data_IF_199347427028
#
_entry.id   IF_199347427028
#
_cell.length_a   1.000
_cell.length_b   1.000
_cell.length_c   1.000
_cell.angle_alpha   90.00
_cell.angle_beta   90.00
_cell.angle_gamma   90.00
#
_symmetry.space_group_name_H-M   'P 1'
#
loop_
_entity.id
_entity.type
_entity.pdbx_description
1 polymer ?
#
# COMPACT_ATOMS: atom_id res chain seq x y z
N UNK A 1 46.09 12.53 52.67
CA UNK A 1 44.56 11.26 52.18
C UNK A 1 43.98 11.86 51.39
N UNK A 2 43.99 12.04 49.84
CA UNK A 2 43.41 12.64 49.21
C UNK A 2 42.63 11.68 48.54
N UNK A 3 41.32 11.21 48.50
CA UNK A 3 40.60 11.12 47.73
C UNK A 3 39.66 11.64 46.63
N UNK A 4 40.41 11.66 45.05
CA UNK A 4 39.89 11.94 44.08
C UNK A 4 38.65 11.91 43.81
N UNK A 5 37.11 12.52 43.91
CA UNK A 5 35.85 11.82 43.42
C UNK A 5 35.62 12.03 41.79
N UNK A 6 36.56 11.18 40.95
CA UNK A 6 35.47 11.53 39.34
C UNK A 6 33.65 11.01 39.26
N UNK A 7 33.50 11.89 39.10
CA UNK A 7 31.33 11.51 38.37
C UNK A 7 31.66 11.68 37.18
N UNK A 8 31.59 10.12 36.76
CA UNK A 8 30.99 9.89 35.69
C UNK A 8 29.63 9.91 35.15
N UNK A 9 29.68 11.27 34.41
CA UNK A 9 28.07 11.50 33.34
C UNK A 9 27.63 10.31 32.40
N UNK A 10 26.45 9.54 32.50
CA UNK A 10 26.33 8.60 31.88
C UNK A 10 25.35 9.65 31.03
N UNK A 11 25.87 10.30 29.91
CA UNK A 11 25.06 10.61 28.75
C UNK A 11 23.57 9.84 28.24
N UNK A 12 22.46 9.71 28.52
CA UNK A 12 21.30 8.84 27.88
C UNK A 12 21.36 9.71 26.61
N UNK A 13 21.59 9.19 25.09
CA UNK A 13 21.35 9.45 23.80
C UNK A 13 19.37 9.00 23.88
N UNK A 14 18.71 10.21 23.93
CA UNK A 14 17.99 9.99 23.36
C UNK A 14 17.70 9.92 22.38
N UNK A 15 17.79 8.76 20.99
CA UNK A 15 17.27 8.70 19.86
C UNK A 15 15.54 9.19 19.89
N UNK A 16 15.31 10.06 18.79
CA UNK A 16 13.95 9.98 18.33
C UNK A 16 13.74 9.06 17.95
N UNK A 17 12.36 8.10 18.08
CA UNK A 17 12.11 7.48 17.53
C UNK A 17 11.10 7.96 16.40
N UNK A 18 11.45 7.69 15.39
CA UNK A 18 10.63 8.47 14.08
C UNK A 18 9.43 7.25 14.02
N UNK A 19 8.47 8.16 14.39
CA UNK A 19 7.10 7.46 14.30
C UNK A 19 7.40 6.73 12.55
N UNK A 20 6.93 5.91 12.54
CA UNK A 20 6.54 4.96 11.87
C UNK A 20 5.07 5.15 11.12
N UNK A 21 5.21 6.59 10.06
CA UNK A 21 3.57 6.55 9.17
C UNK A 21 3.77 5.60 8.54
N UNK A 22 2.64 4.63 8.60
CA UNK A 22 2.47 3.81 7.37
C UNK A 22 1.95 4.39 6.31
N UNK A 23 1.40 5.34 6.60
CA UNK A 23 0.38 6.31 5.57
C UNK A 23 2.12 6.39 3.99
N UNK A 24 1.31 5.96 3.22
CA UNK A 24 1.95 6.06 1.99
C UNK A 24 1.37 7.49 1.34
N UNK A 25 2.72 8.42 1.20
CA UNK A 25 2.22 9.49 0.56
C UNK A 25 1.50 9.61 -0.88
N UNK A 26 1.05 10.41 -0.66
CA UNK A 26 0.09 10.91 -1.96
C UNK A 26 -1.51 10.72 -1.77
N UNK A 27 -2.52 10.73 -3.01
CA UNK A 27 -3.86 11.24 -2.88
C UNK A 27 -4.38 10.38 -2.93
N UNK A 28 -4.55 9.23 -1.59
CA UNK A 28 -4.71 7.69 -1.93
C UNK A 28 -5.49 7.59 -0.36
N UNK A 29 -5.94 6.44 -0.35
CA UNK A 29 -6.16 6.06 1.14
C UNK A 29 -5.56 4.86 1.39
N UNK A 30 -4.34 4.87 0.67
CA UNK A 30 -3.50 3.20 0.86
C UNK A 30 -2.44 3.71 2.13
N UNK A 31 -2.27 2.57 2.66
CA UNK A 31 -1.29 2.52 3.75
C UNK A 31 -0.62 1.11 3.52
N UNK A 32 0.73 1.07 4.59
CA UNK A 32 1.46 -0.05 4.47
C UNK A 32 0.53 -0.82 5.94
N UNK A 33 1.05 -2.18 6.01
CA UNK A 33 0.28 -2.76 6.75
C UNK A 33 0.94 -2.18 7.74
N UNK A 34 0.23 -3.18 9.55
CA UNK A 34 1.25 -2.86 10.72
C UNK A 34 2.34 -3.77 10.82
N UNK A 35 3.60 -3.47 10.69
CA UNK A 35 4.79 -4.26 10.90
C UNK A 35 6.42 -3.29 10.71
N UNK A 36 7.24 -4.17 10.57
CA UNK A 36 8.79 -3.37 10.37
C UNK A 36 8.51 -3.36 8.72
N UNK A 37 8.60 -2.69 7.61
CA UNK A 37 8.81 -2.55 6.36
C UNK A 37 10.61 -2.20 6.07
N UNK A 38 11.06 -2.37 6.58
CA UNK A 38 12.45 -2.17 6.61
C UNK A 38 13.14 -2.78 5.09
N UNK A 39 12.76 -4.25 5.37
CA UNK A 39 13.57 -5.23 4.45
C UNK A 39 12.07 -5.19 3.70
N UNK A 40 11.49 -4.40 3.32
CA UNK A 40 10.62 -4.76 2.10
C UNK A 40 11.54 -4.55 0.74
N UNK A 41 11.06 -5.37 -0.12
CA UNK A 41 11.59 -5.19 -1.50
C UNK A 41 11.31 -3.87 -2.29
N UNK A 42 10.34 -3.34 -2.34
CA UNK A 42 9.58 -2.03 -2.76
C UNK A 42 9.64 -0.90 -1.54
N UNK A 43 10.05 -0.08 -2.01
CA UNK A 43 9.50 1.78 -1.04
C UNK A 43 8.78 1.86 -2.11
N UNK A 44 7.11 2.36 -1.38
CA UNK A 44 6.47 2.93 -2.10
C UNK A 44 6.70 4.68 -1.67
N UNK A 45 6.59 5.26 -3.01
CA UNK A 45 7.30 7.04 -2.89
C UNK A 45 5.70 7.63 -2.78
N UNK A 46 5.26 7.53 -3.85
CA UNK A 46 3.63 8.10 -4.30
C UNK A 46 2.14 6.94 -4.56
N UNK A 47 1.54 7.46 -4.36
CA UNK A 47 0.35 7.16 -4.92
C UNK A 47 -0.53 7.86 -4.86
N UNK A 48 -1.32 8.08 -6.15
CA UNK A 48 -2.48 9.11 -6.39
C UNK A 48 -3.35 8.37 -6.81
N UNK A 49 -4.91 8.40 -6.19
CA UNK A 49 -5.94 7.61 -7.07
C UNK A 49 -6.98 9.16 -7.60
N UNK A 50 -7.95 9.14 -8.67
CA UNK A 50 -8.55 9.77 -9.02
C UNK A 50 -10.11 8.84 -9.81
N UNK A 51 -11.11 9.17 -9.39
CA UNK A 51 -11.40 10.57 -8.02
C UNK A 51 -11.06 9.71 -6.77
N UNK A 52 -10.80 10.47 -5.64
CA UNK A 52 -10.32 9.95 -4.32
C UNK A 52 -11.63 11.03 -3.34
N UNK A 53 -12.45 10.26 -2.58
CA UNK A 53 -12.46 8.50 -2.61
C UNK A 53 -13.28 8.13 -3.89
N UNK A 54 -12.78 6.60 -4.24
CA UNK A 54 -13.14 5.93 -5.62
C UNK A 54 -14.87 6.27 -5.63
N UNK A 55 -15.53 5.81 -6.88
CA UNK A 55 -16.80 6.37 -6.97
C UNK A 55 -17.17 4.91 -8.25
N UNK A 56 -18.48 4.11 -7.64
CA UNK A 56 -18.81 3.07 -8.65
C UNK A 56 -18.68 3.37 -9.61
N UNK A 57 -19.19 2.75 -10.72
CA UNK A 57 -19.10 3.40 -12.34
C UNK A 57 -18.84 4.43 -12.78
N UNK A 58 -17.20 4.87 -12.63
CA UNK A 58 -16.73 5.33 -12.63
C UNK A 58 -15.34 4.50 -13.02
N UNK A 59 -14.65 5.43 -14.00
CA UNK A 59 -13.28 5.06 -14.68
C UNK A 59 -12.12 5.42 -12.95
N UNK A 60 -11.53 4.94 -12.38
CA UNK A 60 -10.38 5.05 -11.44
C UNK A 60 -8.99 5.01 -12.07
N UNK A 61 -8.90 6.03 -12.01
CA UNK A 61 -7.15 6.28 -12.37
C UNK A 61 -6.41 5.94 -11.23
N UNK A 62 -5.25 4.87 -11.43
CA UNK A 62 -4.46 4.67 -10.32
C UNK A 62 -2.62 5.50 -11.14
N UNK A 63 -2.10 5.63 -9.69
CA UNK A 63 -0.57 6.59 -10.45
C UNK A 63 0.20 6.22 -9.23
N UNK A 64 1.17 5.44 -9.24
CA UNK A 64 2.02 4.78 -8.19
C UNK A 64 3.52 4.99 -8.67
N UNK A 65 3.98 5.51 -7.78
CA UNK A 65 6.02 5.38 -8.21
C UNK A 65 6.43 5.10 -7.01
N UNK A 66 7.45 4.22 -7.16
CA UNK A 66 8.06 3.31 -6.07
C UNK A 66 9.63 3.15 -6.29
N UNK A 67 10.87 2.54 -5.90
CA UNK A 67 11.21 1.84 -6.23
C UNK A 67 12.00 0.66 -5.43
N UNK A 68 11.91 -0.71 -6.97
CA UNK A 68 12.15 -1.88 -6.31
C UNK A 68 13.83 -2.28 -6.18
N UNK A 69 13.70 -3.09 -4.73
CA UNK A 69 14.93 -2.88 -4.02
C UNK A 69 15.87 -4.18 -5.47
N UNK A 70 14.82 -5.16 -4.69
CA UNK A 70 15.58 -6.38 -5.50
C UNK A 70 14.72 -7.13 -6.58
N UNK A 71 14.62 -8.05 -7.68
CA UNK A 71 14.08 -8.44 -8.56
C UNK A 71 13.04 -9.17 -8.25
N UNK A 72 11.85 -8.56 -8.44
CA UNK A 72 10.72 -9.45 -8.43
C UNK A 72 10.19 -10.65 -9.73
N UNK A 73 10.46 -11.65 -9.55
CA UNK A 73 10.18 -13.08 -10.26
C UNK A 73 8.90 -13.54 -10.91
N UNK A 74 8.78 -14.08 -12.08
CA UNK A 74 7.72 -14.69 -12.64
C UNK A 74 7.83 -16.27 -11.47
N UNK A 75 6.10 -15.87 -11.23
CA UNK A 75 5.62 -16.21 -10.16
C UNK A 75 5.37 -15.82 -8.79
N UNK A 76 5.64 -14.68 -8.76
CA UNK A 76 5.35 -13.37 -7.50
C UNK A 76 3.86 -13.46 -7.60
N UNK A 77 3.48 -13.01 -6.11
CA UNK A 77 1.38 -13.44 -6.41
C UNK A 77 1.27 -12.51 -5.28
N UNK A 78 0.04 -12.42 -4.87
CA UNK A 78 -0.58 -11.50 -4.13
C UNK A 78 -1.67 -12.44 -3.18
N UNK A 79 -1.74 -11.99 -2.37
CA UNK A 79 -2.53 -12.94 -1.30
C UNK A 79 -4.02 -11.55 -0.89
N UNK A 80 -4.89 -11.54 -1.26
CA UNK A 80 -5.45 -10.41 -1.54
C UNK A 80 -6.92 -10.97 -0.68
N UNK A 81 -7.29 -9.80 0.27
CA UNK A 81 -8.52 -10.01 0.97
C UNK A 81 -9.07 -8.57 1.14
N UNK A 82 -10.77 -9.17 1.00
CA UNK A 82 -11.47 -8.25 0.88
C UNK A 82 -12.22 -7.85 1.72
N UNK A 83 -12.86 -7.02 3.13
CA UNK A 83 -14.02 -7.41 3.75
C UNK A 83 -14.94 -6.09 3.59
N UNK A 84 -16.10 -5.99 3.95
CA UNK A 84 -17.12 -5.24 4.08
C UNK A 84 -17.44 -5.21 5.03
N UNK A 85 -17.39 -4.03 5.62
CA UNK A 85 -17.65 -4.02 7.50
C UNK A 85 -16.64 -4.92 7.86
N UNK A 86 -17.74 -5.91 8.81
CA UNK A 86 -17.25 -6.99 9.76
C UNK A 86 -16.75 -8.20 9.32
N UNK A 87 -17.63 -8.50 7.51
CA UNK A 87 -17.67 -9.53 6.45
C UNK A 87 -16.83 -9.60 5.79
N UNK A 88 -15.78 -11.07 5.50
CA UNK A 88 -15.34 -11.18 4.60
C UNK A 88 -15.66 -11.53 2.95
N UNK A 89 -15.80 -10.90 2.13
CA UNK A 89 -16.19 -10.95 0.89
C UNK A 89 -15.46 -12.01 0.05
N UNK A 90 -13.59 -11.74 -0.14
CA UNK A 90 -13.03 -12.88 -0.74
C UNK A 90 -11.84 -12.49 -0.06
N UNK A 91 -11.02 -13.90 -0.25
CA UNK A 91 -10.07 -14.36 0.12
C UNK A 91 -9.35 -15.20 -1.59
N UNK A 92 -8.45 -14.63 -2.26
CA UNK A 92 -7.70 -15.11 -2.78
C UNK A 92 -6.17 -14.72 -3.37
N UNK A 93 -5.47 -15.81 -3.79
CA UNK A 93 -4.14 -15.44 -3.82
C UNK A 93 -4.12 -15.31 -5.73
N UNK A 94 -3.97 -14.57 -6.11
CA UNK A 94 -3.70 -14.09 -7.54
C UNK A 94 -1.76 -13.93 -8.30
N UNK A 95 -1.89 -14.41 -9.09
CA UNK A 95 0.12 -14.13 -9.79
C UNK A 95 -0.07 -12.65 -9.88
N UNK A 96 1.07 -12.01 -9.58
CA UNK A 96 1.21 -10.91 -9.63
C UNK A 96 1.54 -9.90 -10.82
N UNK A 97 2.56 -10.88 -11.57
CA UNK A 97 2.94 -10.86 -13.14
C UNK A 97 1.74 -10.97 -13.92
N UNK A 98 0.95 -11.32 -13.79
CA UNK A 98 -0.37 -11.09 -14.96
C UNK A 98 -1.29 -10.18 -14.16
N UNK A 99 -1.42 -9.77 -13.24
CA UNK A 99 -1.85 -8.61 -12.75
C UNK A 99 -0.97 -7.55 -13.33
N UNK A 100 -0.18 -7.04 -13.64
CA UNK A 100 1.45 -5.94 -13.78
C UNK A 100 1.45 -6.05 -15.57
N UNK A 101 1.06 -7.70 -15.83
CA UNK A 101 0.91 -7.25 -17.46
C UNK A 101 0.18 -6.15 -18.11
N UNK A 102 -1.10 -5.78 -17.57
CA UNK A 102 -1.85 -5.20 -17.95
C UNK A 102 -1.62 -3.59 -17.71
N UNK A 103 -0.30 -3.20 -17.01
CA UNK A 103 0.76 -2.21 -16.92
C UNK A 103 1.47 -1.39 -17.30
N UNK A 104 1.75 -1.96 -18.89
CA UNK A 104 3.38 -2.31 -19.24
C UNK A 104 4.91 -2.93 -18.60
N UNK A 105 4.47 -3.12 -17.19
CA UNK A 105 5.58 -4.19 -16.96
C UNK A 105 5.33 -5.48 -16.89
N UNK A 106 6.61 -5.81 -17.26
CA UNK A 106 7.07 -7.64 -17.21
C UNK A 106 7.52 -7.77 -16.61
N UNK A 107 7.44 -9.19 -15.73
CA UNK A 107 8.37 -10.18 -15.10
C UNK A 107 9.32 -10.37 -16.17
N UNK A 108 10.58 -10.49 -15.53
CA UNK A 108 11.19 -10.27 -14.09
C UNK A 108 10.77 -8.45 -13.81
N UNK A 109 10.45 -7.66 -12.80
CA UNK A 109 10.79 -6.70 -13.01
C UNK A 109 12.32 -6.07 -12.38
N UNK A 110 12.64 -5.52 -12.85
CA UNK A 110 14.19 -5.17 -12.55
C UNK A 110 14.10 -4.27 -10.89
N UNK A 111 15.07 -4.82 -11.10
CA UNK A 111 15.39 -2.94 -9.52
C UNK A 111 15.55 -2.02 -10.40
N UNK A 112 15.03 -1.02 -9.64
CA UNK A 112 15.17 0.88 -10.03
C UNK A 112 13.90 1.04 -9.71
N UNK A 113 13.99 2.64 -10.23
CA UNK A 113 12.76 3.14 -10.28
C UNK A 113 11.51 2.80 -11.31
N UNK A 114 10.00 2.56 -10.56
CA UNK A 114 9.01 2.41 -11.42
C UNK A 114 7.86 3.46 -11.49
N UNK A 115 7.49 3.35 -12.15
CA UNK A 115 6.18 4.72 -12.44
C UNK A 115 5.09 3.70 -12.99
N UNK A 116 3.58 3.63 -12.34
CA UNK A 116 2.89 2.99 -12.71
C UNK A 116 1.73 4.03 -13.09
N UNK A 117 0.87 3.82 -14.41
CA UNK A 117 -0.56 4.16 -14.43
C UNK A 117 -1.47 3.52 -15.04
N UNK A 118 -2.51 3.74 -15.06
CA UNK A 118 -3.27 2.26 -14.98
C UNK A 118 -4.88 2.66 -14.36
N UNK A 119 -5.93 2.67 -15.72
CA UNK A 119 -7.01 2.78 -15.49
C UNK A 119 -8.20 1.55 -15.58
N UNK A 120 -9.44 1.60 -14.30
CA UNK A 120 -9.53 0.52 -13.59
C UNK A 120 -11.22 1.14 -13.48
N UNK A 121 -12.39 0.42 -14.72
CA UNK A 121 -13.43 0.81 -14.07
C UNK A 121 -13.93 -0.16 -13.67
N UNK A 122 -14.89 0.78 -12.48
CA UNK A 122 -15.12 0.57 -11.42
C UNK A 122 -16.62 0.10 -11.55
N UNK A 123 -17.19 -1.23 -11.28
CA UNK A 123 -18.74 -1.59 -11.75
C UNK A 123 -19.57 -0.70 -10.91
N UNK A 124 -21.07 -0.52 -11.59
CA UNK A 124 -21.92 0.51 -10.82
C UNK A 124 -23.00 0.19 -10.02
N UNK A 125 -22.74 -1.47 -9.68
CA UNK A 125 -23.57 -2.47 -8.58
C UNK A 125 -23.04 -2.76 -7.57
N UNK A 126 -21.29 -2.17 -7.24
CA UNK A 126 -20.76 -1.94 -5.50
C UNK A 126 -21.96 -1.58 -5.09
N UNK A 127 -22.29 -2.13 -3.60
CA UNK A 127 -22.84 -1.99 -2.41
C UNK A 127 -22.60 -0.88 -1.33
N UNK A 128 -23.11 -0.16 -1.23
CA UNK A 128 -22.83 1.23 -0.39
C UNK A 128 -22.29 0.65 0.59
N UNK A 129 -21.00 0.93 1.70
CA UNK A 129 -20.54 0.89 2.41
C UNK A 129 -18.91 1.06 2.73
N UNK A 130 -18.54 0.29 3.51
CA UNK A 130 -16.78 0.30 3.77
C UNK A 130 -16.42 -0.85 3.51
N UNK A 131 -15.74 -1.08 2.58
CA UNK A 131 -14.50 -2.17 2.24
C UNK A 131 -13.28 -1.52 2.41
N UNK A 132 -12.84 -2.66 3.55
CA UNK A 132 -11.21 -2.91 4.09
C UNK A 132 -10.37 -3.81 2.74
N UNK A 133 -9.52 -2.99 2.00
CA UNK A 133 -8.26 -4.54 1.23
C UNK A 133 -7.08 -4.42 1.75
N UNK A 134 -7.05 -5.81 2.25
CA UNK A 134 -5.58 -5.83 2.42
C UNK A 134 -4.90 -6.99 1.07
N UNK A 135 -3.77 -6.61 0.95
CA UNK A 135 -2.95 -7.47 -0.07
C UNK A 135 -1.38 -7.75 0.29
N UNK A 136 -1.11 -8.82 0.96
CA UNK A 136 0.33 -9.46 1.21
C UNK A 136 0.96 -9.77 -0.48
N UNK A 137 1.74 -9.29 -0.50
CA UNK A 137 2.48 -9.74 -1.67
C UNK A 137 3.85 -10.23 -1.59
N UNK A 138 3.97 -11.04 -2.15
CA UNK A 138 5.32 -12.41 -2.22
C UNK A 138 5.95 -12.34 -3.36
N UNK A 139 7.19 -13.03 -3.78
CA UNK A 139 7.79 -13.29 -4.53
C UNK A 139 7.69 -14.70 -4.63
N UNK A 140 8.25 -15.27 -5.80
CA UNK A 140 7.79 -16.77 -6.18
C UNK A 140 8.68 -17.60 -4.86
N UNK A 141 9.40 -17.23 -4.18
CA UNK A 141 10.37 -18.29 -2.97
C UNK A 141 9.86 -17.87 -1.80
N UNK A 142 8.45 -16.82 -2.00
CA UNK A 142 7.43 -16.61 -0.54
C UNK A 142 8.43 -15.72 -0.10
N UNK A 143 9.19 -14.85 -0.62
CA UNK A 143 9.88 -13.48 0.50
C UNK A 143 9.24 -12.79 0.06
N UNK A 144 8.56 -12.01 1.36
CA UNK A 144 7.94 -11.07 0.96
C UNK A 144 8.06 -9.89 0.45
N UNK A 145 8.05 -9.19 -0.21
CA UNK A 145 7.68 -8.44 -1.30
C UNK A 145 7.48 -6.36 -0.49
N UNK A 146 6.13 -6.55 -0.55
CA UNK A 146 5.11 -5.39 0.32
C UNK A 146 4.09 -5.93 0.94
N UNK A 147 3.19 -5.15 1.89
CA UNK A 147 2.18 -5.05 2.49
C UNK A 147 1.39 -4.26 2.50
N UNK A 148 0.05 -4.09 2.05
CA UNK A 148 -0.80 -2.66 1.76
C UNK A 148 -2.05 -2.98 2.09
N UNK A 149 -3.10 -2.14 3.12
CA UNK A 149 -4.40 -2.03 3.08
C UNK A 149 -4.74 -0.59 2.59
N UNK A 150 -5.96 -0.14 2.62
CA UNK A 150 -6.88 0.68 2.55
C UNK A 150 -8.03 0.05 2.60
N UNK A 151 -9.04 1.29 3.51
CA UNK A 151 -10.43 1.44 3.85
C UNK A 151 -10.91 2.55 2.70
N UNK A 152 -12.01 2.17 2.19
CA UNK A 152 -12.79 2.76 1.01
C UNK A 152 -14.09 2.84 1.59
N UNK A 153 -15.19 3.61 1.15
CA UNK A 153 -16.52 4.19 1.69
C UNK A 153 -16.80 4.30 0.83
N UNK A 154 -17.99 3.58 -0.10
CA UNK A 154 -19.04 4.12 -1.55
C UNK A 154 -20.59 4.61 -0.33
N UNK A 155 -20.60 5.75 -0.86
CA UNK A 155 -21.84 5.83 -0.42
C UNK A 155 -22.96 5.89 -1.06
N UNK A 156 -24.54 5.27 -0.55
CA UNK A 156 -25.75 5.11 -1.02
C UNK A 156 -25.90 6.69 -2.08
N UNK A 157 -26.02 6.21 -3.28
CA UNK A 157 -26.51 6.85 -4.57
C UNK A 157 -25.20 7.74 -5.33
N UNK A 158 -24.73 7.32 -6.43
CA UNK A 158 -23.83 8.12 -7.28
C UNK A 158 -24.48 9.17 -7.71
N UNK A 159 -24.73 10.17 -6.42
CA UNK A 159 -24.60 11.71 -6.15
C UNK A 159 -23.42 12.10 -5.49
N UNK A 160 -22.18 12.75 -5.40
CA UNK A 160 -21.99 13.08 -5.22
C UNK A 160 -22.05 14.71 -5.26
N UNK A 161 -23.36 15.21 -4.84
CA UNK A 161 -23.94 16.45 -5.08
C UNK A 161 -24.22 16.92 -3.20
N UNK A 162 -23.56 17.75 -2.97
CA UNK A 162 -23.18 18.07 -1.68
C UNK A 162 -21.68 17.66 -0.76
N UNK A 163 -20.82 18.65 -2.06
CA UNK A 163 -19.37 18.75 -0.96
C UNK A 163 -18.30 20.11 -1.78
N UNK A 164 -18.76 20.58 -2.33
CA UNK A 164 -18.54 22.51 -2.94
C UNK A 164 -19.64 23.55 -2.21
N UNK A 165 -18.98 24.12 -0.97
CA UNK A 165 -19.75 24.93 -0.21
C UNK A 165 -18.42 25.66 0.26
#
# INVERSE_FOLDING_TARGET
>A
MKFSSALGLLSLCLAPAAALSNKIPGNSPLELCDGDHSADLITINKVDLTPNPPKAGQDLLIKASGTVKQAIEEGAYVKLSVKYGLIRLLTTTADLCEQIGNVDLKCPVKAGDQTIEKTVKLPAEIPPGTYTVFADVYNADDTPITCLTASVTFAIGGMGFFNEL
#
